data_IF_307566439630
#
_entry.id   IF_307566439630
#
_cell.length_a   1.000
_cell.length_b   1.000
_cell.length_c   1.000
_cell.angle_alpha   90.00
_cell.angle_beta   90.00
_cell.angle_gamma   90.00
#
_symmetry.space_group_name_H-M   'P 1'
#
loop_
_entity.id
_entity.type
_entity.pdbx_description
1 polymer ?
#
# COMPACT_ATOMS: atom_id res chain seq x y z
N UNK A 1 8.44 -54.08 45.87
CA UNK A 1 10.08 -54.36 46.34
C UNK A 1 9.89 -55.32 44.36
N UNK A 2 10.19 -54.41 43.33
CA UNK A 2 10.84 -55.40 42.40
C UNK A 2 11.86 -54.64 41.93
N UNK A 3 12.56 -55.68 41.34
CA UNK A 3 13.95 -54.77 40.85
C UNK A 3 14.54 -54.71 39.16
N UNK A 4 15.57 -54.49 38.88
CA UNK A 4 16.43 -54.86 37.55
C UNK A 4 15.61 -54.89 36.13
N UNK A 5 15.98 -53.70 35.40
CA UNK A 5 17.49 -54.12 34.60
C UNK A 5 17.93 -53.85 33.33
N UNK A 6 18.62 -53.15 32.85
CA UNK A 6 19.60 -53.35 31.76
C UNK A 6 19.08 -51.71 30.79
N UNK A 7 20.17 -50.58 30.68
CA UNK A 7 20.34 -49.49 29.76
C UNK A 7 21.33 -49.91 29.08
N UNK A 8 21.65 -50.40 27.67
CA UNK A 8 22.32 -50.17 26.74
C UNK A 8 21.62 -50.86 25.47
N UNK A 9 21.29 -50.20 24.22
CA UNK A 9 21.35 -50.59 22.77
C UNK A 9 21.81 -48.77 21.95
N UNK A 10 22.94 -49.46 21.41
CA UNK A 10 23.51 -48.41 20.34
C UNK A 10 22.38 -48.74 19.21
N UNK A 11 22.37 -47.50 18.73
CA UNK A 11 22.26 -47.74 17.05
C UNK A 11 22.31 -46.32 16.34
N UNK A 12 23.30 -45.88 15.83
CA UNK A 12 24.15 -45.82 14.40
C UNK A 12 23.28 -44.49 14.16
N UNK A 13 24.25 -43.30 14.06
CA UNK A 13 24.22 -42.27 12.82
C UNK A 13 23.40 -42.40 11.50
N UNK A 14 22.55 -41.50 10.85
CA UNK A 14 22.66 -40.58 10.14
C UNK A 14 21.71 -39.42 9.93
N UNK A 15 23.13 -38.96 8.96
CA UNK A 15 23.56 -37.46 8.81
C UNK A 15 22.25 -36.94 8.05
N UNK A 16 21.16 -36.26 8.38
CA UNK A 16 20.53 -35.88 8.02
C UNK A 16 20.42 -33.94 7.83
N UNK A 17 21.70 -33.83 6.68
CA UNK A 17 21.58 -32.23 6.34
C UNK A 17 20.33 -31.82 5.90
N UNK A 18 19.55 -31.10 6.82
CA UNK A 18 18.53 -29.79 6.61
C UNK A 18 19.58 -28.45 6.18
N UNK A 19 19.06 -28.13 4.90
CA UNK A 19 19.44 -26.72 4.82
C UNK A 19 18.34 -25.99 6.13
N UNK A 20 18.82 -25.84 7.27
CA UNK A 20 18.62 -24.51 8.51
C UNK A 20 18.42 -23.50 7.52
N UNK A 21 17.31 -23.69 6.95
CA UNK A 21 16.56 -21.92 6.61
C UNK A 21 16.41 -21.27 7.75
N UNK A 22 17.55 -20.36 8.13
CA UNK A 22 17.84 -19.36 9.16
C UNK A 22 15.87 -18.51 9.02
N UNK A 23 14.93 -19.36 10.13
CA UNK A 23 13.34 -18.45 10.10
C UNK A 23 14.37 -17.29 10.88
N UNK A 24 14.16 -16.30 10.68
CA UNK A 24 14.09 -14.94 10.86
C UNK A 24 13.74 -15.01 12.84
N UNK A 25 14.90 -15.38 13.41
CA UNK A 25 15.57 -15.44 14.83
C UNK A 25 15.50 -13.96 15.01
N UNK A 26 14.06 -12.78 15.00
CA UNK A 26 13.56 -11.68 15.78
C UNK A 26 14.35 -11.51 17.39
N UNK A 27 15.92 -10.98 17.12
CA UNK A 27 16.15 -10.46 18.27
C UNK A 27 15.85 -8.98 17.99
N UNK A 28 15.70 -8.38 19.42
CA UNK A 28 15.69 -7.31 19.56
C UNK A 28 17.34 -6.72 18.82
N UNK A 29 16.57 -5.23 18.36
CA UNK A 29 16.91 -4.43 18.26
C UNK A 29 17.08 -3.61 16.96
N UNK A 30 16.74 -2.56 16.59
CA UNK A 30 16.78 -1.54 15.43
C UNK A 30 15.77 -1.47 14.45
N UNK A 31 14.88 -0.43 14.44
CA UNK A 31 13.77 -0.20 13.34
C UNK A 31 14.28 -0.08 12.02
N UNK A 32 15.20 -0.88 11.65
CA UNK A 32 15.86 -0.56 10.46
C UNK A 32 15.77 -2.02 9.55
N UNK A 33 15.07 -3.07 10.00
CA UNK A 33 14.70 -4.02 9.49
C UNK A 33 13.31 -4.16 8.14
N UNK A 34 12.12 -3.02 9.11
CA UNK A 34 10.92 -2.77 8.68
C UNK A 34 11.16 -1.51 8.05
N UNK A 35 12.19 -0.97 8.02
CA UNK A 35 12.84 0.58 7.38
C UNK A 35 13.51 0.24 6.13
N UNK A 36 13.76 -0.98 5.99
CA UNK A 36 14.85 -1.85 4.80
C UNK A 36 14.00 -2.86 4.08
N UNK A 37 12.75 -2.93 4.08
CA UNK A 37 11.35 -3.74 3.64
C UNK A 37 10.96 -2.71 3.00
N UNK A 38 10.48 -1.71 4.17
CA UNK A 38 9.73 -0.07 3.60
C UNK A 38 11.23 0.18 2.24
N UNK A 39 12.44 0.30 3.09
CA UNK A 39 13.10 0.53 2.32
C UNK A 39 13.46 0.71 0.73
N UNK A 40 13.40 -0.64 0.65
CA UNK A 40 13.47 -1.36 -1.11
C UNK A 40 12.21 -0.76 -2.14
N UNK A 41 11.11 -0.90 -1.17
CA UNK A 41 9.77 -0.43 -1.66
C UNK A 41 9.00 0.99 -1.80
N UNK A 42 10.39 1.66 -0.89
CA UNK A 42 10.69 3.13 -0.82
C UNK A 42 11.73 3.95 -1.59
N UNK A 43 12.57 2.97 -2.26
CA UNK A 43 13.48 3.44 -3.60
C UNK A 43 12.05 3.89 -4.90
N UNK A 44 11.14 3.42 -4.57
CA UNK A 44 10.46 3.87 -5.44
C UNK A 44 9.00 4.55 -4.67
N UNK A 45 9.50 5.40 -3.51
CA UNK A 45 8.87 5.67 -2.89
C UNK A 45 9.20 7.14 -2.75
N UNK A 46 9.86 7.89 -3.43
CA UNK A 46 10.55 9.37 -3.42
C UNK A 46 9.40 10.29 -4.28
N UNK A 47 8.91 9.26 -5.07
CA UNK A 47 7.73 10.01 -5.55
C UNK A 47 6.16 10.06 -4.77
N UNK A 48 6.17 8.69 -4.01
CA UNK A 48 4.71 8.86 -3.32
C UNK A 48 5.18 9.78 -1.89
N UNK A 49 6.20 10.06 -1.07
CA UNK A 49 6.34 11.23 -0.05
C UNK A 49 6.03 12.58 -0.55
N UNK A 50 7.15 12.32 -1.81
CA UNK A 50 6.37 13.82 -2.46
C UNK A 50 4.68 14.17 -2.58
N UNK A 51 3.79 13.53 -3.11
CA UNK A 51 2.67 13.31 -2.86
C UNK A 51 1.95 13.20 -1.35
N UNK A 52 1.92 12.56 -0.80
CA UNK A 52 1.49 12.26 0.50
C UNK A 52 2.62 13.52 1.51
N UNK A 53 3.53 14.40 1.04
CA UNK A 53 4.26 15.30 1.88
C UNK A 53 3.45 16.50 1.19
N UNK A 54 2.97 16.69 0.20
CA UNK A 54 2.63 18.06 -0.39
C UNK A 54 0.82 17.81 -0.03
N UNK A 55 0.28 16.76 0.24
CA UNK A 55 -1.23 16.74 0.75
C UNK A 55 -1.23 16.84 2.46
N UNK A 56 -0.28 16.89 3.16
CA UNK A 56 0.14 17.39 4.40
C UNK A 56 0.40 18.49 4.84
N UNK A 57 1.14 18.79 4.01
CA UNK A 57 1.15 20.43 3.89
C UNK A 57 0.27 21.50 3.86
N UNK A 58 -0.56 20.77 2.76
CA UNK A 58 -1.70 21.64 2.93
C UNK A 58 -2.89 20.88 3.66
N UNK A 59 -3.02 20.29 4.24
CA UNK A 59 -4.01 19.40 5.09
C UNK A 59 -3.37 18.99 6.75
N UNK A 60 -3.86 19.26 7.31
CA UNK A 60 -3.67 19.08 9.22
C UNK A 60 -4.30 17.16 8.69
N UNK A 61 -3.58 16.49 8.41
CA UNK A 61 -4.10 15.35 8.43
C UNK A 61 -2.69 13.88 8.62
N UNK A 62 -3.09 12.58 8.91
CA UNK A 62 -1.55 11.80 8.99
C UNK A 62 -1.73 11.11 7.98
N UNK A 63 -0.29 10.61 7.62
CA UNK A 63 0.26 9.70 6.79
C UNK A 63 -0.72 8.93 6.46
N UNK A 64 -1.38 7.86 7.15
CA UNK A 64 -2.46 7.08 6.71
C UNK A 64 -3.39 7.50 6.41
N UNK A 65 -4.07 8.83 6.69
CA UNK A 65 -4.95 9.11 6.28
C UNK A 65 -4.68 10.08 4.75
N UNK A 66 -3.64 10.20 4.06
CA UNK A 66 -3.41 10.82 3.03
C UNK A 66 -3.03 9.86 2.16
N UNK A 67 -2.48 8.91 2.76
CA UNK A 67 -2.66 7.18 1.94
C UNK A 67 -3.55 6.80 1.74
N UNK A 68 -4.16 6.63 2.36
CA UNK A 68 -5.53 5.85 2.06
C UNK A 68 -6.40 6.38 1.31
N UNK A 69 -7.02 8.02 1.60
CA UNK A 69 -7.22 9.16 0.85
C UNK A 69 -7.34 8.84 -0.51
N UNK A 70 -5.69 8.99 -1.05
CA UNK A 70 -4.99 8.88 -2.18
C UNK A 70 -5.35 7.55 -2.75
N UNK A 71 -4.91 6.54 -2.02
CA UNK A 71 -5.31 5.08 -2.44
C UNK A 71 -6.60 5.09 -2.81
N UNK A 72 -7.45 5.39 -2.10
CA UNK A 72 -9.22 5.25 -2.56
C UNK A 72 -9.12 6.15 -4.05
N UNK A 73 -8.93 7.25 -3.87
CA UNK A 73 -8.70 8.31 -5.12
C UNK A 73 -8.53 7.31 -6.61
N UNK A 74 -7.06 7.06 -6.37
CA UNK A 74 -6.81 5.92 -7.27
C UNK A 74 -7.32 4.93 -7.68
N UNK A 75 -7.77 4.14 -6.50
CA UNK A 75 -8.61 2.88 -6.57
C UNK A 75 -9.79 2.63 -7.54
N UNK A 76 -10.22 3.68 -7.52
CA UNK A 76 -11.89 4.19 -7.77
C UNK A 76 -11.66 4.49 -9.43
N UNK A 77 -10.10 5.17 -9.90
CA UNK A 77 -9.65 5.41 -10.98
C UNK A 77 -9.37 4.34 -11.44
N UNK A 78 -8.98 3.83 -10.93
CA UNK A 78 -8.35 2.56 -12.04
C UNK A 78 -9.59 1.54 -12.21
N UNK A 79 -10.26 1.44 -11.29
CA UNK A 79 -11.81 0.41 -11.69
C UNK A 79 -12.92 1.28 -12.74
N UNK A 80 -12.74 2.62 -12.92
CA UNK A 80 -13.72 3.15 -13.52
C UNK A 80 -13.33 4.13 -15.04
N UNK A 81 -12.21 4.34 -14.72
CA UNK A 81 -11.53 5.10 -16.25
C UNK A 81 -11.76 4.08 -17.37
N UNK A 82 -11.66 4.84 -18.79
CA UNK A 82 -11.29 3.71 -19.98
C UNK A 82 -10.30 3.20 -19.76
N UNK A 83 -10.35 1.76 -20.64
CA UNK A 83 -8.79 1.14 -20.73
C UNK A 83 -7.85 1.94 -20.82
N UNK A 84 -7.34 2.80 -21.91
CA UNK A 84 -6.66 3.49 -22.31
C UNK A 84 -6.02 4.27 -21.23
N UNK A 85 -6.78 5.06 -20.52
CA UNK A 85 -6.24 5.85 -19.48
C UNK A 85 -6.17 4.87 -17.97
N UNK A 86 -6.50 3.43 -18.06
CA UNK A 86 -5.93 3.01 -16.63
C UNK A 86 -4.92 2.58 -17.21
N UNK A 87 -4.09 1.93 -18.75
CA UNK A 87 -2.96 2.04 -19.05
C UNK A 87 -1.89 3.09 -18.85
N UNK A 88 -2.54 4.28 -19.23
CA UNK A 88 -1.60 5.36 -18.92
C UNK A 88 -1.50 6.00 -17.24
N UNK A 89 -2.16 5.94 -16.40
CA UNK A 89 -2.31 5.61 -15.00
C UNK A 89 -1.52 4.92 -14.38
N UNK A 90 -1.24 3.23 -14.89
CA UNK A 90 -0.56 2.34 -14.27
C UNK A 90 0.79 2.37 -15.17
N UNK A 91 0.95 3.82 -16.06
CA UNK A 91 2.52 3.84 -17.07
C UNK A 91 3.35 5.22 -15.17
N UNK A 92 2.17 6.47 -15.22
CA UNK A 92 2.25 7.65 -14.83
C UNK A 92 2.59 6.78 -12.98
N UNK A 93 1.55 6.07 -12.40
CA UNK A 93 2.15 5.26 -11.24
C UNK A 93 1.85 3.97 -11.49
N UNK A 94 3.95 3.42 -11.63
CA UNK A 94 4.26 2.28 -11.58
C UNK A 94 3.65 1.48 -9.64
N UNK A 95 3.27 0.55 -9.96
CA UNK A 95 2.91 -0.59 -9.14
C UNK A 95 1.72 -0.18 -8.03
N UNK A 96 0.41 0.91 -9.10
CA UNK A 96 -0.39 1.41 -8.81
C UNK A 96 -1.23 -0.06 -7.45
N UNK A 97 -1.53 -1.02 -8.43
CA UNK A 97 -1.73 -2.13 -7.70
C UNK A 97 -1.59 -2.26 -5.80
N UNK A 98 -0.02 -2.19 -5.72
CA UNK A 98 0.37 -2.46 -4.50
C UNK A 98 -0.04 -1.21 -3.75
N UNK A 99 -0.28 -0.03 -3.93
CA UNK A 99 0.08 1.40 -3.45
C UNK A 99 -1.71 1.55 -3.07
N UNK A 100 -2.39 1.03 -3.95
CA UNK A 100 -3.94 1.24 -3.84
C UNK A 100 -4.47 -0.26 -2.65
N UNK A 101 -3.45 -1.07 -2.36
CA UNK A 101 -3.80 -2.71 -1.18
C UNK A 101 -3.23 -1.92 0.06
N UNK A 102 -2.13 -1.32 -0.15
CA UNK A 102 -1.33 -1.08 0.67
C UNK A 102 -1.82 0.06 1.86
N UNK A 103 -2.41 1.37 0.65
CA UNK A 103 -3.26 2.72 1.61
C UNK A 103 -4.99 2.15 1.83
N UNK A 104 -5.30 1.30 1.14
CA UNK A 104 -6.95 0.77 1.99
C UNK A 104 -6.31 -0.38 3.38
N UNK A 105 -4.86 -1.36 3.21
CA UNK A 105 -5.03 -2.40 4.43
C UNK A 105 -5.21 -1.69 5.16
N UNK A 106 -5.65 -0.34 6.21
CA UNK A 106 -5.92 0.15 7.02
C UNK A 106 -7.45 0.28 7.73
N UNK A 107 -8.27 -0.11 5.87
CA UNK A 107 -9.78 -0.18 6.28
C UNK A 107 -10.03 -1.48 5.72
N UNK A 108 -11.32 -2.13 6.12
CA UNK A 108 -11.94 -3.19 5.44
C UNK A 108 -12.06 -3.10 3.69
N UNK A 109 -11.44 -2.39 3.02
CA UNK A 109 -12.04 -2.22 1.85
C UNK A 109 -11.29 -2.64 0.89
N UNK A 110 -11.54 -3.52 -0.26
CA UNK A 110 -10.77 -4.05 -1.28
C UNK A 110 -10.56 -2.88 -2.33
N UNK A 111 -9.55 -2.69 -3.06
CA UNK A 111 -9.04 -1.73 -4.17
C UNK A 111 -9.85 -2.03 -4.81
N UNK A 112 -10.74 -3.32 -5.48
CA UNK A 112 -11.29 -3.58 -6.42
C UNK A 112 -13.05 -3.50 -6.45
N UNK A 113 -13.53 -2.72 -5.08
CA UNK A 113 -14.89 -2.67 -4.72
C UNK A 113 -14.69 -0.87 -5.10
N UNK A 114 -13.79 -0.30 -5.43
CA UNK A 114 -13.92 1.18 -5.18
C UNK A 114 -14.41 1.24 -7.06
N UNK A 115 -15.86 1.36 -6.79
CA UNK A 115 -16.60 1.77 -8.08
C UNK A 115 -17.08 2.55 -8.16
N UNK A 116 -17.52 3.72 -6.96
CA UNK A 116 -18.05 4.90 -6.92
C UNK A 116 -17.51 5.63 -5.84
N UNK A 117 -17.56 7.35 -6.15
CA UNK A 117 -17.30 8.13 -5.36
C UNK A 117 -17.62 7.94 -4.02
N UNK A 118 -18.87 7.36 -3.92
CA UNK A 118 -19.40 6.79 -1.98
C UNK A 118 -18.63 6.07 -1.38
N UNK A 119 -17.91 4.81 -2.48
CA UNK A 119 -16.71 4.06 -1.66
C UNK A 119 -15.20 4.66 -1.13
N UNK A 120 -15.24 5.85 -1.81
CA UNK A 120 -13.85 6.77 -2.07
C UNK A 120 -14.52 7.42 -0.14
N UNK A 121 -15.67 8.09 0.15
CA UNK A 121 -16.08 8.26 1.04
C UNK A 121 -16.23 7.98 1.66
N UNK A 122 -16.81 6.56 1.48
CA UNK A 122 -16.77 5.71 3.05
C UNK A 122 -14.97 5.05 3.43
N UNK A 123 -14.24 4.98 2.74
CA UNK A 123 -12.74 5.32 3.07
C UNK A 123 -12.27 6.42 3.97
N UNK A 124 -12.70 7.50 3.63
CA UNK A 124 -12.56 8.52 4.34
C UNK A 124 -12.86 8.86 5.71
N UNK A 125 -14.37 8.40 6.15
CA UNK A 125 -14.98 8.68 7.27
C UNK A 125 -14.15 7.53 8.02
N UNK A 126 -14.03 6.52 7.44
CA UNK A 126 -13.10 5.12 8.29
C UNK A 126 -11.71 5.74 8.85
N UNK A 127 -11.15 6.41 7.70
CA UNK A 127 -9.63 7.24 8.46
C UNK A 127 -10.16 9.07 9.03
N UNK A 128 -11.59 8.95 9.50
CA UNK A 128 -11.60 10.13 10.35
C UNK A 128 -11.46 11.21 9.34
N UNK A 129 -11.08 11.02 7.82
CA UNK A 129 -11.47 12.33 6.94
C UNK A 129 -12.91 12.65 6.92
N UNK A 130 -13.16 13.92 6.74
CA UNK A 130 -14.40 15.11 5.95
C UNK A 130 -14.26 14.59 4.75
N UNK A 131 -15.71 13.68 4.36
CA UNK A 131 -15.83 13.77 2.80
C UNK A 131 -15.86 14.95 1.94
N UNK A 132 -15.84 15.95 2.56
CA UNK A 132 -15.69 17.61 1.42
C UNK A 132 -14.01 17.95 1.40
N UNK A 133 -13.09 16.79 1.76
CA UNK A 133 -11.56 16.65 1.96
C UNK A 133 -11.16 16.33 0.39
N UNK A 134 -12.15 15.30 -0.28
CA UNK A 134 -11.98 14.66 -1.62
C UNK A 134 -11.73 16.49 -2.70
N UNK A 135 -12.63 17.61 -2.43
CA UNK A 135 -12.48 18.21 -3.18
C UNK A 135 -10.97 19.18 -3.59
N UNK A 136 -10.58 18.46 -2.33
CA UNK A 136 -8.91 19.04 -1.90
C UNK A 136 -7.86 18.26 -2.50
N UNK A 137 -8.12 17.23 -2.01
CA UNK A 137 -7.21 15.70 -2.75
C UNK A 137 -7.33 15.59 -4.02
N UNK A 138 -7.76 15.91 -4.52
CA UNK A 138 -8.24 15.95 -6.02
C UNK A 138 -7.26 16.70 -6.58
N UNK A 139 -7.47 18.26 -6.92
CA UNK A 139 -6.23 19.18 -7.74
C UNK A 139 -5.18 18.47 -7.55
N UNK A 140 -4.87 18.18 -5.86
CA UNK A 140 -3.46 17.88 -5.39
C UNK A 140 -2.83 16.33 -6.34
N UNK A 141 -3.64 15.41 -6.45
CA UNK A 141 -3.38 13.93 -7.02
C UNK A 141 -3.39 14.16 -8.35
N UNK A 142 -3.96 15.41 -9.52
CA UNK A 142 -4.37 15.73 -10.64
C UNK A 142 -3.16 16.58 -10.88
N UNK A 143 -2.59 17.34 -9.94
CA UNK A 143 -1.17 18.25 -9.80
C UNK A 143 0.10 17.09 -10.26
N UNK A 144 0.27 16.34 -9.06
CA UNK A 144 1.70 15.50 -9.27
C UNK A 144 1.26 14.16 -10.55
N UNK A 145 -0.23 13.47 -10.81
CA UNK A 145 -0.08 13.18 -12.35
C UNK A 145 0.37 13.80 -13.32
N UNK A 146 -0.12 14.70 -13.41
CA UNK A 146 0.43 16.12 -14.53
C UNK A 146 1.73 16.07 -14.45
N UNK A 147 2.51 16.53 -13.39
CA UNK A 147 3.90 16.48 -13.06
C UNK A 147 4.87 15.07 -13.32
N UNK A 148 3.73 14.15 -13.84
CA UNK A 148 4.67 12.40 -13.56
C UNK A 148 4.35 12.04 -14.99
N UNK A 149 3.39 12.96 -16.13
CA UNK A 149 3.42 12.96 -17.40
C UNK A 149 2.48 12.55 -18.04
N UNK A 150 1.04 12.14 -17.07
CA UNK A 150 -0.31 12.35 -17.12
C UNK A 150 -0.63 13.15 -18.87
N UNK A 151 -1.63 12.75 -19.41
CA UNK A 151 -1.87 14.01 -20.62
C UNK A 151 -3.71 14.25 -20.42
N UNK A 152 -4.06 14.98 -20.97
CA UNK A 152 -4.79 15.45 -21.04
C UNK A 152 -6.10 14.98 -20.55
N UNK A 153 -6.21 13.67 -21.70
CA UNK A 153 -7.13 12.95 -21.55
C UNK A 153 -7.25 11.97 -20.01
N UNK A 154 -6.23 11.71 -19.91
CA UNK A 154 -6.51 10.89 -18.43
C UNK A 154 -6.64 11.92 -17.13
N UNK A 155 -6.40 13.18 -17.19
CA UNK A 155 -6.30 14.28 -16.42
C UNK A 155 -8.21 14.65 -16.78
N UNK A 156 -8.58 14.84 -17.60
CA UNK A 156 -10.11 14.90 -17.76
C UNK A 156 -10.63 13.61 -17.43
N UNK A 157 -10.58 13.03 -17.92
CA UNK A 157 -11.73 11.72 -17.50
C UNK A 157 -11.67 11.45 -15.44
N UNK A 158 -10.52 11.72 -14.77
CA UNK A 158 -10.14 12.13 -13.54
C UNK A 158 -10.80 13.05 -13.20
N UNK A 159 -10.99 14.10 -13.42
CA UNK A 159 -11.95 15.42 -13.19
C UNK A 159 -13.07 15.20 -13.35
N UNK A 160 -13.59 14.86 -14.39
CA UNK A 160 -14.76 14.51 -14.43
C UNK A 160 -15.64 13.91 -13.67
N UNK A 161 -15.29 12.33 -13.69
CA UNK A 161 -15.36 11.64 -12.34
C UNK A 161 -15.07 11.86 -10.91
N UNK A 162 -14.24 12.86 -10.33
CA UNK A 162 -14.00 13.21 -9.25
C UNK A 162 -15.08 14.88 -8.72
N UNK A 163 -16.03 15.23 -10.08
CA UNK A 163 -16.59 16.23 -9.89
C UNK A 163 -18.13 16.01 -8.85
#
# INVERSE_FOLDING_TARGET
>A
MNHTLLNTLLLSTLLSSAPSMAFLKLGEQSNQGLATLVGSGLLETKQHTTLINQVKNQLPISDQQAGGGVAALLALANNQLPQQNQTELNTVIPNLGQLTQLGLSTTNVSPSAMTHLKDVTNVFNQLGLDANMIAQFTPIIIQYLTSQGAGSSLVGALQSMWQ
#
